data_IF_295789292872
#
_entry.id   IF_295789292872
#
_cell.length_a   1.000
_cell.length_b   1.000
_cell.length_c   1.000
_cell.angle_alpha   90.00
_cell.angle_beta   90.00
_cell.angle_gamma   90.00
#
_symmetry.space_group_name_H-M   'P 1'
#
loop_
_entity.id
_entity.type
_entity.pdbx_description
1 polymer ?
#
# COMPACT_ATOMS: atom_id res chain seq x y z
N UNK A 1 10.70 4.61 -11.89
CA UNK A 1 10.19 3.48 -11.63
C UNK A 1 10.31 2.94 -10.45
N UNK A 2 9.67 3.01 -9.11
CA UNK A 2 10.13 1.93 -7.39
C UNK A 2 10.11 0.91 -7.41
N UNK A 3 11.21 0.62 -6.38
CA UNK A 3 11.61 -0.64 -6.52
C UNK A 3 10.55 -1.69 -6.52
N UNK A 4 9.24 -1.31 -5.64
CA UNK A 4 8.05 -2.24 -5.27
C UNK A 4 7.28 -1.80 -6.84
N UNK A 5 7.31 -1.09 -7.74
CA UNK A 5 6.37 -1.02 -9.06
C UNK A 5 6.99 -2.24 -9.69
N UNK A 6 8.59 -1.83 -9.53
CA UNK A 6 9.44 -3.06 -10.79
C UNK A 6 9.32 -4.15 -10.36
N UNK A 7 9.27 -4.78 -9.04
CA UNK A 7 9.09 -6.02 -8.55
C UNK A 7 7.50 -6.36 -8.60
N UNK A 8 6.41 -5.68 -8.79
CA UNK A 8 4.78 -6.01 -8.81
C UNK A 8 4.78 -6.51 -9.91
N UNK A 9 5.16 -5.64 -11.18
CA UNK A 9 5.66 -5.94 -12.42
C UNK A 9 6.31 -7.21 -12.88
N UNK A 10 7.07 -7.28 -12.39
CA UNK A 10 8.04 -8.66 -12.74
C UNK A 10 7.14 -9.98 -12.45
N UNK A 11 6.49 -9.77 -11.31
CA UNK A 11 5.53 -11.06 -10.82
C UNK A 11 4.27 -11.12 -11.50
N UNK A 12 3.62 -9.92 -12.04
CA UNK A 12 2.41 -9.72 -12.69
C UNK A 12 1.44 -9.47 -12.00
N UNK A 13 1.70 -9.16 -10.72
CA UNK A 13 0.97 -8.06 -9.87
C UNK A 13 -0.19 -7.35 -10.21
N UNK A 14 -1.55 -7.16 -9.73
CA UNK A 14 -2.11 -6.03 -10.31
C UNK A 14 -2.39 -5.04 -8.75
N UNK A 15 -1.84 -5.74 -7.83
CA UNK A 15 -2.66 -4.81 -6.35
C UNK A 15 -1.22 -4.90 -5.76
N UNK A 16 -1.16 -3.65 -5.15
CA UNK A 16 -0.20 -3.87 -3.75
C UNK A 16 -0.84 -3.69 -2.28
N UNK A 17 -0.87 -4.76 -1.48
CA UNK A 17 -1.35 -3.96 -0.07
C UNK A 17 -0.25 -3.85 0.75
N UNK A 18 -0.16 -3.20 1.99
CA UNK A 18 1.12 -2.70 2.76
C UNK A 18 -0.28 -2.97 3.78
N UNK A 19 0.33 -4.08 4.91
CA UNK A 19 -0.54 -4.09 6.44
C UNK A 19 -0.23 -3.43 7.12
N UNK A 20 -0.56 -2.72 8.12
CA UNK A 20 0.19 -2.32 9.60
C UNK A 20 0.74 -1.50 9.46
N UNK A 21 0.42 -0.72 8.95
CA UNK A 21 1.40 0.94 8.48
C UNK A 21 2.28 1.50 9.95
N UNK A 22 2.71 1.61 10.18
CA UNK A 22 3.66 1.96 11.34
C UNK A 22 3.14 3.32 12.17
N UNK A 23 2.92 4.16 11.45
CA UNK A 23 2.69 5.66 11.68
C UNK A 23 2.31 6.45 10.82
N UNK A 24 1.81 8.02 11.04
CA UNK A 24 1.36 8.61 9.77
C UNK A 24 2.38 9.24 8.98
N UNK A 25 3.58 9.24 9.36
CA UNK A 25 4.23 9.80 8.38
C UNK A 25 4.71 8.55 7.00
N UNK A 26 4.68 7.54 7.36
CA UNK A 26 4.26 6.22 6.38
C UNK A 26 3.61 6.38 5.55
N UNK A 27 2.01 6.34 6.53
CA UNK A 27 0.84 6.54 5.75
C UNK A 27 0.72 7.70 4.62
N UNK A 28 1.23 8.94 5.04
CA UNK A 28 1.44 10.01 3.85
C UNK A 28 2.24 9.72 2.64
N UNK A 29 3.38 9.21 3.39
CA UNK A 29 4.85 8.96 1.72
C UNK A 29 3.61 8.02 0.98
N UNK A 30 2.74 7.14 1.11
CA UNK A 30 2.53 6.26 0.36
C UNK A 30 1.15 6.90 0.04
N UNK A 31 0.39 7.62 0.57
CA UNK A 31 -0.36 8.63 -0.04
C UNK A 31 -0.06 9.13 -1.44
N UNK A 32 0.97 9.86 -1.18
CA UNK A 32 1.85 10.64 -2.45
C UNK A 32 1.96 9.95 -3.21
N UNK A 33 2.23 8.15 -2.98
CA UNK A 33 2.63 7.21 -4.41
C UNK A 33 1.30 6.78 -4.68
N UNK A 34 0.44 7.20 -4.22
CA UNK A 34 -1.26 6.65 -5.45
C UNK A 34 -1.51 5.32 -4.09
N UNK A 35 -1.06 5.08 -2.99
CA UNK A 35 -2.20 4.27 -2.45
C UNK A 35 -3.25 4.98 -1.62
N UNK A 36 -4.17 4.30 -1.30
CA UNK A 36 -5.46 4.85 -0.60
C UNK A 36 -5.44 3.91 0.59
N UNK A 37 -5.58 4.52 1.51
CA UNK A 37 -5.68 4.37 3.02
C UNK A 37 -7.07 3.96 3.76
N UNK A 38 -6.90 2.14 4.25
CA UNK A 38 -8.28 2.19 4.78
C UNK A 38 -7.76 2.18 6.09
N UNK A 39 -8.60 2.34 7.06
CA UNK A 39 -8.78 2.34 8.33
C UNK A 39 -8.76 0.92 8.92
N UNK A 40 -9.11 0.41 9.96
CA UNK A 40 -9.20 -1.05 10.75
C UNK A 40 -10.92 -0.81 10.47
N UNK A 41 -11.58 -1.83 10.19
CA UNK A 41 -12.75 -2.02 10.06
C UNK A 41 -13.43 -3.72 10.25
N UNK A 42 -13.69 -3.67 11.83
CA UNK A 42 -13.18 -5.21 12.16
C UNK A 42 -12.43 -5.53 12.36
N UNK A 43 -12.32 -7.16 11.90
CA UNK A 43 -10.90 -7.83 12.17
C UNK A 43 -9.81 -8.06 11.11
N UNK A 44 -10.40 -7.27 10.23
CA UNK A 44 -9.19 -6.27 9.12
C UNK A 44 -8.17 -5.11 9.56
N UNK A 45 -6.97 -5.39 9.78
CA UNK A 45 -6.48 -4.42 10.44
C UNK A 45 -6.15 -3.55 9.42
N UNK A 46 -5.49 -2.07 9.83
CA UNK A 46 -5.33 -0.73 8.82
C UNK A 46 -4.14 -1.25 7.80
N UNK A 47 -4.54 -1.07 6.69
CA UNK A 47 -3.45 -1.82 5.56
C UNK A 47 -3.70 -0.15 4.41
N UNK A 48 -3.16 -0.15 3.54
CA UNK A 48 -2.95 1.00 2.47
C UNK A 48 -2.93 -0.19 1.49
N UNK A 49 -3.46 0.03 0.38
CA UNK A 49 -3.32 -0.51 -1.17
C UNK A 49 -3.35 0.40 -2.19
N UNK A 50 -2.91 -0.21 -3.47
CA UNK A 50 -3.08 0.11 -4.95
C UNK A 50 -3.21 -0.01 -6.01
N UNK A 51 -4.22 -0.09 -6.84
CA UNK A 51 -3.86 -0.80 -7.81
C UNK A 51 -2.69 -0.06 -9.20
N UNK A 52 -2.12 -1.31 -9.87
CA UNK A 52 -1.22 -1.17 -10.53
C UNK A 52 -1.52 -0.92 -11.82
#
# INVERSE_FOLDING_TARGET
MTAFEAYADAIGATQIKIMRPLNQRLISLYQQKGFIYQKSKGSNPEHLWRWL
#
